data_IF_288174069857
#
_entry.id   IF_288174069857
#
_cell.length_a   1.000
_cell.length_b   1.000
_cell.length_c   1.000
_cell.angle_alpha   90.00
_cell.angle_beta   90.00
_cell.angle_gamma   90.00
#
_symmetry.space_group_name_H-M   'P 1'
#
loop_
_entity.id
_entity.type
_entity.pdbx_description
1 polymer ?
#
# COMPACT_ATOMS: atom_id res chain seq x y z
N UNK A 1 5.25 -22.83 12.43
CA UNK A 1 4.68 -22.20 11.49
C UNK A 1 3.52 -22.03 11.81
N UNK A 2 3.31 -20.19 11.56
CA UNK A 2 2.23 -19.21 11.73
C UNK A 2 1.12 -19.60 10.75
N UNK A 3 -0.07 -20.35 11.52
CA UNK A 3 -1.48 -20.39 11.02
C UNK A 3 -1.90 -19.33 10.83
N UNK A 4 -2.66 -19.03 9.39
CA UNK A 4 -3.30 -17.66 8.73
C UNK A 4 -4.90 -18.17 8.56
N UNK A 5 -5.52 -17.12 9.23
CA UNK A 5 -7.02 -17.46 8.79
C UNK A 5 -7.34 -15.92 7.99
N UNK A 6 -7.95 -16.18 7.13
CA UNK A 6 -8.32 -15.15 5.82
C UNK A 6 -9.93 -14.72 6.07
N UNK A 7 -9.47 -13.35 6.05
CA UNK A 7 -11.11 -12.74 5.71
C UNK A 7 -10.97 -11.94 4.74
N UNK A 8 -12.24 -12.03 3.99
CA UNK A 8 -12.29 -11.42 2.49
C UNK A 8 -11.57 -12.31 1.32
N UNK A 9 -12.14 -12.69 0.66
CA UNK A 9 -12.01 -13.81 -0.61
C UNK A 9 -12.05 -12.99 -1.92
N UNK A 10 -11.68 -11.87 -2.10
CA UNK A 10 -11.97 -11.12 -3.44
C UNK A 10 -11.16 -11.46 -4.19
N UNK A 11 -10.49 -10.46 -5.08
CA UNK A 11 -9.67 -10.42 -6.59
C UNK A 11 -8.20 -10.78 -5.96
N UNK A 12 -8.05 -9.98 -4.47
CA UNK A 12 -6.66 -9.96 -4.31
C UNK A 12 -6.32 -11.18 -3.42
N UNK A 13 -6.74 -11.89 -3.20
CA UNK A 13 -6.64 -13.34 -2.36
C UNK A 13 -6.01 -14.11 -3.18
N UNK A 14 -5.72 -14.23 -4.24
CA UNK A 14 -4.77 -15.27 -5.03
C UNK A 14 -3.61 -14.89 -5.05
N UNK A 15 -3.26 -13.39 -5.32
CA UNK A 15 -2.24 -12.89 -5.05
C UNK A 15 -0.62 -12.98 -3.60
N UNK A 16 -2.07 -13.35 -2.74
CA UNK A 16 -1.10 -13.56 -1.35
C UNK A 16 -1.08 -15.24 -0.98
N UNK A 17 -1.86 -16.40 -1.60
CA UNK A 17 -1.92 -17.25 -2.11
C UNK A 17 -0.26 -17.45 -2.54
N UNK A 18 -0.12 -17.08 -3.50
CA UNK A 18 0.85 -16.94 -4.32
C UNK A 18 2.24 -16.91 -3.85
N UNK A 19 2.35 -15.68 -2.41
CA UNK A 19 3.30 -15.22 -1.90
C UNK A 19 3.87 -16.33 -0.82
N UNK A 20 3.10 -17.82 -0.59
CA UNK A 20 2.77 -18.43 0.47
C UNK A 20 4.38 -19.12 0.26
N UNK A 21 4.66 -19.32 -1.48
CA UNK A 21 5.63 -19.98 -1.91
C UNK A 21 6.64 -19.65 -1.49
N UNK A 22 7.38 -17.79 -1.25
CA UNK A 22 8.19 -17.57 -0.66
C UNK A 22 8.41 -17.50 0.82
N UNK A 23 7.47 -18.19 2.06
CA UNK A 23 7.38 -17.57 3.32
C UNK A 23 7.36 -19.52 3.72
N UNK A 24 8.24 -19.55 4.18
CA UNK A 24 8.27 -21.21 4.88
C UNK A 24 7.74 -21.50 6.27
N UNK A 25 7.21 -20.12 6.81
CA UNK A 25 7.09 -20.40 7.98
C UNK A 25 5.88 -19.69 8.33
N UNK A 26 5.02 -19.65 7.49
CA UNK A 26 3.14 -19.41 7.44
C UNK A 26 3.02 -20.64 6.64
N UNK A 27 1.38 -20.72 7.07
CA UNK A 27 0.14 -21.61 6.58
C UNK A 27 -1.05 -20.96 6.34
N UNK A 28 -1.82 -20.58 5.16
CA UNK A 28 -3.12 -20.51 5.45
C UNK A 28 -3.93 -21.52 5.67
N UNK A 29 -4.75 -21.80 6.79
CA UNK A 29 -5.37 -23.52 6.83
C UNK A 29 -7.25 -22.72 7.16
N UNK A 30 -7.45 -21.73 6.57
CA UNK A 30 -9.07 -21.27 6.71
C UNK A 30 -9.26 -19.80 5.73
N UNK A 31 -10.53 -19.84 5.48
CA UNK A 31 -11.31 -18.43 5.25
C UNK A 31 -12.58 -18.49 5.23
N UNK A 32 -12.65 -16.89 5.62
CA UNK A 32 -14.31 -16.36 5.28
C UNK A 32 -14.55 -15.14 4.86
N UNK A 33 -15.84 -15.31 4.29
CA UNK A 33 -16.04 -13.77 3.33
C UNK A 33 -17.70 -13.48 4.29
N UNK A 34 -18.34 -12.37 3.98
CA UNK A 34 -20.04 -12.15 4.06
C UNK A 34 -20.55 -12.62 3.10
N UNK A 35 -19.98 -12.75 2.28
CA UNK A 35 -20.77 -13.96 0.96
C UNK A 35 -20.28 -15.62 1.11
N UNK A 36 -20.96 -16.54 1.92
CA UNK A 36 -20.10 -17.91 1.89
C UNK A 36 -19.89 -18.76 0.72
N UNK A 37 -20.74 -18.18 -0.56
CA UNK A 37 -20.45 -18.84 -1.83
C UNK A 37 -19.19 -18.67 -2.16
N UNK A 38 -18.55 -17.22 -1.90
CA UNK A 38 -17.29 -16.88 -1.99
C UNK A 38 -16.18 -17.73 -1.46
N UNK A 39 -16.48 -17.49 -0.03
CA UNK A 39 -15.53 -18.28 0.92
C UNK A 39 -16.01 -19.74 0.27
N UNK A 40 -16.85 -20.27 0.02
CA UNK A 40 -16.67 -21.58 0.03
C UNK A 40 -15.75 -21.89 -1.30
N UNK A 41 -16.03 -20.97 -2.39
CA UNK A 41 -15.11 -21.28 -3.74
C UNK A 41 -13.87 -21.34 -3.56
N UNK A 42 -13.69 -20.04 -2.55
CA UNK A 42 -11.93 -20.10 -2.13
C UNK A 42 -11.40 -21.22 -1.23
N UNK A 43 -12.24 -21.38 -0.25
CA UNK A 43 -11.91 -22.62 0.47
C UNK A 43 -11.41 -23.97 -0.77
N UNK A 44 -12.47 -23.97 -1.17
CA UNK A 44 -12.01 -25.75 -2.34
C UNK A 44 -11.21 -25.00 -3.58
N UNK A 45 -10.69 -23.91 -3.89
CA UNK A 45 -9.95 -23.74 -4.74
C UNK A 45 -8.49 -23.93 -4.35
N UNK A 46 -8.04 -23.68 -3.00
CA UNK A 46 -7.00 -23.19 -2.03
C UNK A 46 -6.81 -24.82 -1.30
N UNK A 47 -7.53 -25.53 -1.00
CA UNK A 47 -7.68 -26.48 -0.21
C UNK A 47 -7.81 -26.39 1.34
N UNK A 48 -8.28 -25.54 1.77
CA UNK A 48 -8.12 -24.60 3.17
C UNK A 48 -9.70 -24.50 3.89
N UNK A 49 -10.36 -24.77 5.15
CA UNK A 49 -10.95 -24.92 5.84
C UNK A 49 -12.39 -23.48 5.69
N UNK A 50 -13.94 -23.93 4.73
CA UNK A 50 -14.46 -22.55 5.39
C UNK A 50 -15.17 -22.75 6.33
N UNK A 51 -15.06 -21.40 7.14
CA UNK A 51 -15.96 -20.98 8.64
C UNK A 51 -16.55 -19.91 8.16
N UNK A 52 -17.47 -19.21 9.10
CA UNK A 52 -18.26 -18.09 9.37
C UNK A 52 -16.68 -16.99 9.53
N UNK A 53 -17.44 -15.83 9.32
CA UNK A 53 -16.38 -15.19 10.84
C UNK A 53 -16.04 -15.09 11.83
N UNK A 54 -17.27 -15.12 12.70
CA UNK A 54 -17.01 -15.43 13.95
C UNK A 54 -16.69 -16.72 14.48
N UNK A 55 -16.79 -17.85 13.34
CA UNK A 55 -16.28 -19.43 13.84
C UNK A 55 -14.39 -18.98 13.70
N UNK A 56 -14.08 -18.13 12.69
CA UNK A 56 -13.02 -18.19 12.52
C UNK A 56 -11.92 -17.49 13.11
N UNK A 57 -12.77 -16.49 13.68
CA UNK A 57 -12.02 -15.24 15.01
C UNK A 57 -11.90 -16.42 16.46
N UNK A 58 -12.58 -16.96 16.42
CA UNK A 58 -12.91 -18.12 17.86
C UNK A 58 -11.97 -19.44 17.52
N UNK A 59 -11.54 -19.89 16.13
CA UNK A 59 -10.60 -20.62 16.03
C UNK A 59 -9.63 -20.91 16.96
N UNK A 60 -8.99 -21.48 17.58
CA UNK A 60 -7.79 -21.82 18.56
C UNK A 60 -6.46 -21.70 17.78
N UNK A 61 -6.97 -22.55 16.74
CA UNK A 61 -6.11 -22.89 15.63
C UNK A 61 -5.41 -22.18 14.84
N UNK A 62 -5.56 -20.59 14.67
CA UNK A 62 -5.17 -19.91 13.89
C UNK A 62 -4.77 -18.44 14.50
N UNK A 63 -3.50 -18.14 14.48
CA UNK A 63 -2.47 -17.28 14.98
C UNK A 63 -2.62 -15.97 14.22
N UNK A 64 -3.07 -15.63 13.30
CA UNK A 64 -3.11 -14.52 12.42
C UNK A 64 -4.37 -14.45 11.94
N UNK A 65 -5.00 -13.40 11.69
CA UNK A 65 -6.14 -12.94 10.64
C UNK A 65 -5.10 -11.94 9.55
N UNK A 66 -5.93 -12.58 8.47
CA UNK A 66 -5.30 -11.73 7.34
C UNK A 66 -6.42 -11.04 6.66
N UNK A 67 -7.01 -9.82 6.49
CA UNK A 67 -7.91 -8.86 6.91
C UNK A 67 -7.46 -8.08 5.18
N UNK A 68 -8.82 -8.71 4.05
CA UNK A 68 -8.35 -8.71 2.88
C UNK A 68 -9.92 -8.64 2.17
N UNK A 69 -10.50 -7.68 3.40
CA UNK A 69 -11.80 -7.15 3.08
C UNK A 69 -11.75 -5.61 2.41
N UNK A 70 -12.87 -5.34 1.90
CA UNK A 70 -12.95 -3.73 0.99
C UNK A 70 -12.72 -2.80 2.55
N UNK A 71 -11.70 -1.29 2.06
CA UNK A 71 -11.33 0.06 2.74
C UNK A 71 -12.23 0.53 3.50
N UNK A 72 -13.72 0.16 3.65
CA UNK A 72 -14.79 0.25 4.86
C UNK A 72 -15.07 -0.53 5.76
N UNK A 73 -14.11 -1.73 5.55
CA UNK A 73 -14.40 -2.94 6.55
C UNK A 73 -13.59 -3.12 7.26
N UNK A 74 -11.81 -2.19 7.23
CA UNK A 74 -10.72 -2.94 7.82
C UNK A 74 -10.73 -2.95 9.02
N UNK A 75 -11.10 -1.27 9.78
CA UNK A 75 -11.24 -1.29 10.90
C UNK A 75 -11.83 -1.77 12.19
N UNK A 76 -13.51 -2.41 11.65
CA UNK A 76 -14.11 -3.30 12.32
C UNK A 76 -13.60 -4.69 12.53
N UNK A 77 -12.76 -4.88 11.47
CA UNK A 77 -12.28 -6.64 11.00
C UNK A 77 -10.58 -6.34 11.85
N UNK A 78 -10.43 -5.33 11.53
CA UNK A 78 -8.82 -4.98 12.62
C UNK A 78 -9.34 -5.42 14.38
N UNK A 79 -10.21 -4.38 14.37
CA UNK A 79 -10.65 -4.30 15.90
C UNK A 79 -11.26 -6.14 16.42
N UNK A 80 -12.03 -6.61 15.74
CA UNK A 80 -12.85 -7.40 16.12
C UNK A 80 -11.27 -8.61 16.47
N UNK A 81 -10.58 -8.55 15.47
CA UNK A 81 -9.28 -9.67 15.32
C UNK A 81 -8.60 -9.53 16.66
N UNK A 82 -8.27 -8.33 17.01
CA UNK A 82 -7.35 -8.01 18.20
C UNK A 82 -7.92 -8.10 19.57
N UNK A 83 -9.53 -8.25 19.67
CA UNK A 83 -10.10 -8.25 20.88
C UNK A 83 -10.55 -10.00 20.75
N UNK A 84 -10.20 -10.57 19.79
CA UNK A 84 -9.96 -11.69 19.69
C UNK A 84 -8.69 -12.49 19.99
N UNK A 85 -8.25 -11.52 20.48
CA UNK A 85 -6.51 -12.28 20.57
C UNK A 85 -5.44 -12.52 19.61
N UNK A 86 -5.77 -12.32 18.58
CA UNK A 86 -5.46 -13.06 17.11
C UNK A 86 -4.16 -11.76 16.92
N UNK A 87 -3.20 -12.04 16.22
CA UNK A 87 -2.39 -10.92 15.29
C UNK A 87 -3.17 -10.55 13.87
N UNK A 88 -3.34 -9.64 13.51
CA UNK A 88 -3.46 -8.73 11.97
C UNK A 88 -2.83 -8.30 11.41
N UNK A 89 -2.77 -8.72 10.12
CA UNK A 89 -2.26 -8.23 9.07
C UNK A 89 -3.34 -7.75 8.16
N UNK A 90 -3.51 -6.72 7.63
CA UNK A 90 -3.97 -5.97 6.50
C UNK A 90 -4.05 -5.08 5.38
N UNK A 91 -4.79 -5.48 4.31
CA UNK A 91 -4.77 -4.53 3.23
C UNK A 91 -5.05 -3.09 3.77
N UNK A 92 -4.03 -2.37 2.54
CA UNK A 92 -4.52 -0.92 3.09
C UNK A 92 -5.63 -0.19 1.97
N UNK A 93 -5.65 0.84 2.69
CA UNK A 93 -5.95 1.21 3.78
C UNK A 93 -6.22 0.61 5.14
N UNK A 94 -5.39 0.76 6.73
CA UNK A 94 -5.51 0.44 7.68
C UNK A 94 -6.95 0.83 8.22
N UNK A 95 -7.21 1.78 8.11
CA UNK A 95 -8.81 2.66 8.63
C UNK A 95 -8.77 4.15 7.44
N UNK A 96 -9.85 4.78 7.81
CA UNK A 96 -10.56 5.70 6.85
C UNK A 96 -10.23 7.06 7.56
N UNK A 97 -9.71 6.61 8.82
CA UNK A 97 -9.82 7.94 9.78
C UNK A 97 -8.39 7.70 10.81
N UNK A 98 -7.70 8.99 10.96
CA UNK A 98 -6.55 8.70 12.25
C UNK A 98 -6.82 8.06 13.63
N UNK A 99 -8.07 8.63 13.87
CA UNK A 99 -8.90 8.47 15.04
C UNK A 99 -8.91 6.67 15.13
N UNK A 100 -8.95 6.26 14.17
CA UNK A 100 -9.33 4.93 13.92
C UNK A 100 -8.29 3.97 13.80
N UNK A 101 -6.92 4.41 13.06
CA UNK A 101 -5.51 3.99 13.00
C UNK A 101 -5.19 3.78 14.40
N UNK A 102 -5.04 5.02 15.17
CA UNK A 102 -4.54 5.05 16.25
C UNK A 102 -5.63 3.99 17.61
N UNK A 103 -6.69 3.94 17.33
CA UNK A 103 -7.61 3.43 18.43
C UNK A 103 -6.61 1.32 18.12
N UNK A 104 -6.66 1.25 16.68
CA UNK A 104 -6.13 -0.18 16.72
C UNK A 104 -4.89 0.11 17.00
N UNK A 105 -4.04 0.53 17.28
CA UNK A 105 -2.37 0.73 17.54
C UNK A 105 -2.43 0.60 18.78
N UNK A 106 -3.35 1.41 19.77
CA UNK A 106 -3.29 1.35 21.59
C UNK A 106 -4.11 -0.05 21.64
N UNK A 107 -5.19 -0.78 21.02
CA UNK A 107 -5.49 -2.05 21.36
C UNK A 107 -4.48 -2.86 21.11
N UNK A 108 -3.76 -3.06 19.94
CA UNK A 108 -2.51 -3.83 19.88
C UNK A 108 -1.95 -3.87 20.60
N UNK A 109 -1.58 -2.76 20.93
CA UNK A 109 -0.52 -2.77 22.26
C UNK A 109 -0.49 -3.29 23.54
N UNK A 110 -1.68 -2.61 24.17
CA UNK A 110 -2.76 -3.38 25.49
C UNK A 110 -2.82 -4.64 25.50
N UNK A 111 -3.40 -5.13 24.47
CA UNK A 111 -3.16 -7.03 23.90
C UNK A 111 -1.93 -7.31 23.60
N UNK A 112 -0.57 -6.65 23.51
CA UNK A 112 0.45 -7.45 23.45
C UNK A 112 0.54 -7.73 21.83
N UNK A 113 -0.21 -7.28 21.15
CA UNK A 113 -0.70 -8.21 19.43
C UNK A 113 0.35 -7.59 18.27
N UNK A 114 0.43 -8.26 17.76
CA UNK A 114 1.28 -7.76 16.24
C UNK A 114 -0.02 -7.34 15.15
N UNK A 115 0.29 -5.88 14.96
CA UNK A 115 -0.72 -5.33 14.10
C UNK A 115 -0.09 -4.80 12.76
N UNK A 116 0.12 -5.54 11.90
CA UNK A 116 0.64 -5.45 10.30
C UNK A 116 -0.31 -4.48 9.50
N UNK A 117 -0.06 -3.93 8.36
CA UNK A 117 -0.92 -3.64 7.72
C UNK A 117 0.33 -3.53 6.01
N UNK A 118 -0.33 -2.98 4.85
CA UNK A 118 0.17 -3.04 3.46
C UNK A 118 0.58 -1.56 3.27
N UNK A 119 1.42 -1.07 2.54
CA UNK A 119 1.68 -1.71 1.44
C UNK A 119 3.11 -2.13 2.36
N UNK A 120 3.21 -3.07 2.11
CA UNK A 120 5.06 -4.11 2.57
C UNK A 120 5.81 -3.71 1.15
N UNK A 121 5.74 -2.97 0.08
CA UNK A 121 6.20 -3.07 -0.94
C UNK A 121 7.62 -2.19 -0.41
N UNK A 122 7.87 -1.26 0.15
CA UNK A 122 8.87 -0.90 0.72
C UNK A 122 9.91 -1.44 1.30
N UNK A 123 9.72 -2.80 1.77
CA UNK A 123 10.83 -3.97 2.47
C UNK A 123 11.50 -4.61 1.62
N UNK A 124 10.65 -4.56 -0.37
CA UNK A 124 11.69 -5.29 -1.21
C UNK A 124 13.02 -4.49 -1.45
N UNK A 125 13.46 -4.89 -2.40
CA UNK A 125 14.89 -4.70 -2.71
C UNK A 125 15.10 -3.68 -2.86
N UNK A 126 14.24 -2.95 -3.92
CA UNK A 126 14.46 -1.49 -4.12
C UNK A 126 14.55 -0.78 -2.74
N UNK A 127 13.48 -0.88 -1.62
CA UNK A 127 13.39 -0.07 -0.75
C UNK A 127 14.49 -0.20 0.05
N UNK A 128 14.79 -1.45 0.78
CA UNK A 128 16.31 -1.95 1.14
C UNK A 128 17.04 -1.50 0.82
N UNK A 129 17.74 -1.30 -0.20
CA UNK A 129 18.58 -0.87 -1.18
C UNK A 129 18.62 0.76 -0.62
N UNK A 130 17.52 1.44 -1.48
CA UNK A 130 17.57 2.85 -0.64
C UNK A 130 17.70 3.30 0.49
N UNK A 131 17.29 2.66 1.23
CA UNK A 131 17.36 2.47 3.06
C UNK A 131 18.81 2.45 3.16
N UNK A 132 19.48 1.34 3.10
CA UNK A 132 20.69 1.17 3.22
C UNK A 132 22.23 2.49 2.52
N UNK A 133 21.88 2.79 1.12
CA UNK A 133 22.44 4.35 0.29
C UNK A 133 22.52 5.28 1.18
N UNK A 134 21.02 5.45 1.66
CA UNK A 134 20.55 6.87 2.50
C UNK A 134 21.76 6.77 3.98
N UNK A 135 21.28 5.44 4.27
CA UNK A 135 22.17 5.13 6.10
C UNK A 135 23.36 4.99 5.94
N UNK A 136 23.63 4.69 4.88
CA UNK A 136 25.46 4.99 4.68
C UNK A 136 26.28 6.47 4.80
N UNK A 137 25.21 7.29 4.63
CA UNK A 137 25.43 9.02 4.47
C UNK A 137 26.72 9.00 3.30
N UNK A 138 26.22 8.16 2.02
CA UNK A 138 26.93 8.71 0.81
C UNK A 138 26.43 9.47 0.44
N UNK A 139 25.17 9.59 0.43
CA UNK A 139 24.33 10.92 -0.36
C UNK A 139 23.96 12.28 0.46
N UNK A 140 24.72 12.33 2.19
CA UNK A 140 24.38 13.47 2.93
C UNK A 140 23.02 13.29 3.56
N UNK A 141 23.11 14.47 4.14
CA UNK A 141 21.53 14.79 4.80
C UNK A 141 20.37 15.08 3.58
N UNK A 142 19.23 14.15 3.65
CA UNK A 142 18.29 14.60 2.71
C UNK A 142 17.62 15.89 3.21
N UNK A 143 17.66 16.81 2.00
CA UNK A 143 17.21 18.15 2.76
C UNK A 143 15.81 17.98 1.68
N UNK A 144 15.79 18.39 0.83
CA UNK A 144 14.62 18.22 -0.50
C UNK A 144 14.10 17.22 -1.22
N UNK A 145 12.98 16.96 -2.16
CA UNK A 145 12.97 15.93 -2.74
C UNK A 145 11.45 16.06 -3.57
N UNK A 146 10.94 14.82 -4.13
CA UNK A 146 9.99 15.08 -4.82
C UNK A 146 8.96 13.33 -5.19
N UNK A 147 8.11 13.00 -5.27
CA UNK A 147 7.30 12.60 -5.16
C UNK A 147 6.13 12.61 -6.09
N UNK A 148 5.92 11.65 -7.32
CA UNK A 148 4.62 11.76 -7.79
C UNK A 148 3.97 10.18 -8.19
N UNK A 149 2.51 10.54 -7.45
CA UNK A 149 1.82 8.94 -8.46
C UNK A 149 0.74 9.87 -9.61
N UNK A 150 0.70 9.95 -10.43
CA UNK A 150 0.21 9.97 -11.51
C UNK A 150 -0.88 8.93 -12.57
N UNK A 151 -1.82 8.85 -12.89
CA UNK A 151 -2.69 8.58 -13.96
C UNK A 151 -3.77 8.51 -14.68
N UNK A 152 -4.45 8.33 -15.78
CA UNK A 152 -5.82 8.64 -16.48
C UNK A 152 -6.61 8.21 -15.75
N UNK A 153 -6.88 7.62 -14.43
CA UNK A 153 -7.52 7.16 -13.78
C UNK A 153 -7.81 5.54 -13.81
N UNK A 154 -8.97 4.85 -13.06
CA UNK A 154 -9.38 3.60 -13.21
C UNK A 154 -10.27 2.88 -13.94
N UNK A 155 -11.10 3.65 -14.01
CA UNK A 155 -12.81 3.43 -14.80
C UNK A 155 -12.23 3.26 -16.34
N UNK A 156 -11.19 3.04 -17.05
CA UNK A 156 -11.12 2.53 -18.33
C UNK A 156 -10.52 0.90 -18.13
N UNK A 157 -10.49 -0.05 -17.08
CA UNK A 157 -9.99 -0.83 -16.71
C UNK A 157 -10.74 -1.88 -15.62
N UNK A 158 -11.04 -1.01 -14.59
CA UNK A 158 -11.87 -1.62 -13.60
C UNK A 158 -13.23 -2.04 -13.67
N UNK A 159 -14.02 -2.97 -13.34
CA UNK A 159 -14.98 -3.09 -13.97
C UNK A 159 -15.90 -2.35 -12.84
N UNK A 160 -15.59 -1.68 -11.28
CA UNK A 160 -16.35 -1.47 -10.77
C UNK A 160 -15.52 -0.27 -9.95
N UNK A 161 -15.38 1.01 -10.86
CA UNK A 161 -14.69 1.91 -10.47
C UNK A 161 -15.28 2.97 -9.57
N UNK A 162 -17.10 2.87 -8.81
CA UNK A 162 -17.10 4.18 -8.40
C UNK A 162 -16.44 4.53 -7.44
N UNK A 163 -16.35 3.92 -6.52
CA UNK A 163 -16.16 3.39 -4.69
C UNK A 163 -14.64 4.69 -5.29
N UNK A 164 -13.99 4.76 -5.97
CA UNK A 164 -12.66 5.43 -6.07
C UNK A 164 -12.75 7.01 -6.81
N UNK A 165 -14.15 7.04 -7.21
CA UNK A 165 -14.79 8.88 -7.41
C UNK A 165 -15.85 9.32 -6.76
N UNK A 166 -17.13 8.64 -6.22
CA UNK A 166 -17.83 8.72 -5.06
C UNK A 166 -17.69 8.65 -3.57
N UNK A 167 -16.53 8.24 -3.24
CA UNK A 167 -16.75 8.04 -1.51
C UNK A 167 -15.70 8.87 -0.56
N UNK A 168 -15.24 9.15 0.30
CA UNK A 168 -14.57 9.43 0.97
C UNK A 168 -13.35 8.30 1.50
N UNK A 169 -13.66 7.00 0.87
CA UNK A 169 -12.15 6.30 0.41
C UNK A 169 -11.51 5.98 -0.57
N UNK A 170 -12.05 7.07 -1.26
CA UNK A 170 -11.62 6.83 -2.90
C UNK A 170 -10.48 8.69 -3.25
N UNK A 171 -10.11 8.40 -4.31
CA UNK A 171 -9.16 9.28 -4.80
C UNK A 171 -7.86 8.73 -4.66
N UNK A 172 -6.82 9.29 -5.20
CA UNK A 172 -5.23 8.46 -5.33
C UNK A 172 -4.86 9.11 -3.81
N UNK A 173 -5.22 9.70 -2.89
CA UNK A 173 -4.67 9.99 -1.69
C UNK A 173 -4.66 8.70 -1.14
N UNK A 174 -6.16 8.00 -1.07
CA UNK A 174 -6.25 7.00 -0.48
C UNK A 174 -5.45 5.64 -0.75
N UNK A 175 -5.90 5.44 -1.96
CA UNK A 175 -5.69 4.40 -3.11
C UNK A 175 -4.31 3.90 -3.18
N UNK A 176 -3.38 5.12 -3.82
CA UNK A 176 -2.15 4.95 -4.26
C UNK A 176 -1.27 5.88 -3.65
N UNK A 177 -1.05 6.78 -2.56
CA UNK A 177 -0.54 7.33 -1.67
C UNK A 177 0.15 6.82 -0.80
N UNK A 178 -0.62 5.79 -0.09
CA UNK A 178 -0.33 4.73 1.11
C UNK A 178 1.51 4.72 0.56
N UNK A 179 1.54 3.74 -0.42
CA UNK A 179 2.81 3.17 -0.60
C UNK A 179 3.80 3.87 -1.45
N UNK A 180 3.56 5.46 -1.53
CA UNK A 180 4.28 6.74 -1.75
C UNK A 180 4.77 7.30 -0.10
N UNK A 181 4.15 7.21 0.90
CA UNK A 181 4.13 7.91 2.39
C UNK A 181 4.85 6.87 3.12
N UNK A 182 4.72 5.26 2.92
CA UNK A 182 5.25 4.11 3.80
C UNK A 182 6.46 4.40 3.39
N UNK A 183 6.77 4.64 1.71
CA UNK A 183 7.98 4.86 1.33
C UNK A 183 8.85 5.82 1.79
N UNK A 184 8.50 7.49 1.84
CA UNK A 184 9.06 8.17 2.40
C UNK A 184 9.49 8.41 4.16
N UNK A 185 8.44 7.97 4.47
CA UNK A 185 8.58 7.68 6.01
C UNK A 185 9.72 6.70 6.36
N UNK A 186 9.56 5.66 5.71
CA UNK A 186 10.75 4.65 5.98
C UNK A 186 12.44 4.85 5.83
N UNK A 187 11.89 5.91 4.43
CA UNK A 187 13.71 7.16 4.37
C UNK A 187 13.95 7.89 4.79
N UNK A 188 13.24 8.71 5.83
CA UNK A 188 13.37 10.10 5.56
C UNK A 188 12.86 10.11 7.72
N UNK A 189 11.93 9.16 7.93
CA UNK A 189 11.46 9.23 9.41
C UNK A 189 10.15 9.88 9.43
N UNK A 190 9.69 10.16 10.50
CA UNK A 190 8.14 11.12 10.78
C UNK A 190 7.96 12.20 9.97
N UNK A 191 6.92 12.20 9.21
CA UNK A 191 6.14 13.84 9.12
C UNK A 191 6.23 14.37 10.18
N UNK A 192 5.95 15.87 9.95
CA UNK A 192 5.90 16.99 10.73
C UNK A 192 4.67 17.98 10.38
N UNK A 193 4.40 18.23 9.70
CA UNK A 193 3.66 19.06 8.86
C UNK A 193 3.37 18.25 7.36
N UNK A 194 2.15 18.90 6.98
CA UNK A 194 1.47 18.63 5.65
C UNK A 194 0.69 19.42 5.28
N UNK A 195 0.97 20.04 3.96
CA UNK A 195 0.34 21.04 3.20
C UNK A 195 -0.44 20.64 1.96
N UNK A 196 -1.56 20.82 1.39
CA UNK A 196 -2.31 20.13 0.17
C UNK A 196 -3.20 21.81 -0.63
N UNK A 197 -3.17 20.87 -1.65
CA UNK A 197 -4.53 21.94 -2.38
C UNK A 197 -5.04 20.85 -3.47
N UNK A 198 -6.45 20.54 -3.37
CA UNK A 198 -7.24 19.67 -4.14
C UNK A 198 -7.98 20.30 -5.36
N UNK A 199 -8.16 19.42 -6.59
CA UNK A 199 -9.32 19.70 -7.58
C UNK A 199 -9.63 18.63 -8.34
N UNK A 200 -10.62 18.63 -8.72
CA UNK A 200 -11.14 17.38 -10.07
C UNK A 200 -10.96 18.14 -11.08
N UNK A 201 -10.41 17.61 -12.30
CA UNK A 201 -10.48 18.28 -13.44
C UNK A 201 -11.96 17.53 -14.18
N UNK A 202 -12.28 16.84 -14.34
CA UNK A 202 -13.37 16.17 -14.49
C UNK A 202 -14.75 16.04 -13.56
N UNK A 203 -15.60 16.79 -13.96
CA UNK A 203 -16.78 16.08 -13.11
C UNK A 203 -17.30 14.55 -13.02
N UNK A 204 -17.29 14.21 -14.63
CA UNK A 204 -17.74 13.11 -14.48
C UNK A 204 -17.13 12.35 -14.89
N UNK A 205 -16.70 10.83 -15.13
CA UNK A 205 -15.83 9.80 -16.03
C UNK A 205 -17.09 8.74 -16.62
N UNK A 206 -16.43 8.14 -17.55
CA UNK A 206 -17.33 6.86 -18.13
C UNK A 206 -16.42 5.59 -17.89
N UNK A 207 -17.14 4.50 -17.58
CA UNK A 207 -16.65 3.28 -17.25
C UNK A 207 -16.32 2.68 -18.29
N UNK A 208 -15.26 2.08 -18.73
CA UNK A 208 -14.46 1.73 -19.90
C UNK A 208 -14.49 0.15 -19.97
N UNK A 209 -15.03 -0.55 -18.87
CA UNK A 209 -14.52 -2.13 -19.11
C UNK A 209 -15.94 -2.52 -17.63
N UNK A 210 -15.95 -3.77 -18.09
CA UNK A 210 -17.07 -4.56 -17.67
C UNK A 210 -18.75 -4.92 -17.43
N UNK A 211 -19.62 -5.18 -17.02
CA UNK A 211 -20.79 -5.33 -16.76
C UNK A 211 -21.71 -4.08 -16.93
N UNK A 212 -20.57 -2.41 -16.18
CA UNK A 212 -21.35 -1.21 -16.37
C UNK A 212 -20.91 0.04 -17.43
N UNK A 213 -19.88 -0.91 -18.04
CA UNK A 213 -19.19 0.03 -19.32
C UNK A 213 -20.22 1.17 -20.21
N UNK A 214 -19.70 2.03 -20.06
CA UNK A 214 -20.52 3.02 -20.83
C UNK A 214 -21.59 4.18 -19.75
N UNK A 215 -21.79 3.46 -18.38
CA UNK A 215 -22.60 4.38 -17.43
C UNK A 215 -21.31 5.65 -16.98
N UNK A 216 -22.08 6.00 -16.41
CA UNK A 216 -20.97 7.62 -15.84
C UNK A 216 -21.20 7.38 -14.55
N UNK A 217 -20.07 7.77 -14.02
CA UNK A 217 -19.79 8.08 -12.60
C UNK A 217 -19.72 9.82 -12.63
N UNK A 218 -20.51 10.07 -12.16
CA UNK A 218 -19.82 12.20 -10.89
C UNK A 218 -18.64 11.77 -10.03
N UNK A 219 -18.57 12.67 -10.38
CA UNK A 219 -17.02 12.92 -9.49
C UNK A 219 -17.30 13.63 -8.05
N UNK A 220 -17.35 12.95 -7.36
CA UNK A 220 -17.75 13.58 -5.82
C UNK A 220 -16.09 13.57 -4.84
N UNK A 221 -15.17 13.08 -5.33
CA UNK A 221 -13.59 12.70 -4.22
C UNK A 221 -13.09 13.72 -5.22
N UNK A 222 -11.87 14.53 -4.87
CA UNK A 222 -10.65 15.05 -5.02
C UNK A 222 -9.45 14.31 -5.99
N UNK A 223 -9.60 14.50 -7.67
CA UNK A 223 -8.72 13.21 -8.09
C UNK A 223 -7.37 14.16 -8.15
N UNK A 224 -6.76 14.87 -8.36
CA UNK A 224 -5.48 15.55 -8.15
C UNK A 224 -5.43 16.68 -7.17
N UNK A 225 -4.33 16.22 -6.96
CA UNK A 225 -3.39 17.13 -5.51
C UNK A 225 -2.37 17.88 -5.43
N UNK A 226 -1.65 18.63 -5.09
CA UNK A 226 -0.31 19.09 -4.67
C UNK A 226 0.14 19.07 -3.20
N UNK A 227 0.91 18.77 -2.90
CA UNK A 227 1.28 18.67 -1.91
C UNK A 227 2.83 18.68 -1.20
N UNK A 228 2.99 19.37 -0.41
CA UNK A 228 4.34 19.62 0.33
C UNK A 228 4.12 18.81 1.85
N UNK A 229 5.44 18.29 2.39
CA UNK A 229 5.19 17.67 3.28
C UNK A 229 6.72 17.76 3.90
N UNK A 230 6.87 17.97 5.02
CA UNK A 230 8.01 18.61 6.08
C UNK A 230 7.74 17.78 6.77
N UNK A 231 9.25 16.84 6.80
CA UNK A 231 9.63 16.02 7.90
C UNK A 231 10.57 16.01 9.10
N UNK A 232 10.43 15.75 10.11
CA UNK A 232 11.37 16.16 11.62
C UNK A 232 12.74 16.10 11.43
N UNK A 233 13.28 15.46 10.39
CA UNK A 233 15.08 15.72 9.78
C UNK A 233 14.81 16.73 9.24
N UNK A 234 13.99 17.90 9.07
CA UNK A 234 14.37 19.31 8.13
C UNK A 234 14.02 18.77 6.78
N UNK A 235 13.85 18.03 6.50
CA UNK A 235 13.54 17.52 4.56
C UNK A 235 12.17 17.75 4.19
N UNK A 236 11.77 18.61 3.11
CA UNK A 236 10.80 19.57 2.23
C UNK A 236 10.50 18.27 1.37
N UNK A 237 9.32 18.01 0.77
CA UNK A 237 9.32 17.07 -0.21
C UNK A 237 7.96 17.46 -0.91
N UNK A 238 8.21 17.93 -2.13
CA UNK A 238 6.88 18.19 -2.95
C UNK A 238 6.11 16.86 -3.02
N UNK A 239 4.89 16.74 -3.53
CA UNK A 239 4.41 15.62 -3.99
C UNK A 239 3.02 16.17 -4.98
N UNK A 240 2.84 15.03 -5.74
CA UNK A 240 1.68 15.05 -6.85
C UNK A 240 0.98 14.23 -6.83
N UNK A 241 -0.17 14.10 -6.94
CA UNK A 241 -1.03 12.70 -6.98
C UNK A 241 -2.20 12.99 -7.87
N UNK A 242 -2.12 11.81 -8.42
CA UNK A 242 -3.61 12.24 -9.83
C UNK A 242 -4.14 11.12 -10.59
N UNK A 243 -5.62 11.21 -10.74
CA UNK A 243 -6.02 10.10 -11.48
C UNK A 243 -6.33 11.02 -12.77
N UNK A 244 -5.95 12.45 -12.97
CA UNK A 244 -6.27 12.87 -14.38
C UNK A 244 -5.33 13.11 -15.39
N UNK A 245 -3.91 12.30 -15.30
CA UNK A 245 -2.58 12.77 -15.85
C UNK A 245 -2.66 11.76 -16.78
N UNK A 246 -2.95 11.88 -18.33
CA UNK A 246 -2.28 10.93 -19.23
C UNK A 246 -1.17 10.16 -19.44
N UNK A 247 0.16 11.07 -19.04
CA UNK A 247 0.71 10.72 -18.98
C UNK A 247 2.11 11.10 -18.24
N UNK A 248 3.39 11.35 -17.74
CA UNK A 248 4.25 11.89 -17.78
C UNK A 248 6.07 11.11 -17.36
N UNK A 249 7.00 12.06 -17.25
CA UNK A 249 8.29 11.77 -17.55
C UNK A 249 9.14 11.96 -16.16
N UNK A 250 8.65 12.27 -15.07
CA UNK A 250 8.91 12.13 -13.66
C UNK A 250 9.67 10.91 -13.34
N UNK A 251 10.24 11.03 -12.27
CA UNK A 251 10.68 9.79 -11.74
C UNK A 251 9.57 9.62 -10.46
N UNK A 252 9.44 8.28 -9.83
CA UNK A 252 8.83 7.96 -8.92
C UNK A 252 8.55 8.71 -7.76
N UNK A 253 9.79 8.62 -7.39
CA UNK A 253 10.59 9.22 -5.71
C UNK A 253 12.23 9.96 -6.13
N UNK A 254 12.32 10.93 -6.26
CA UNK A 254 14.05 11.41 -6.24
C UNK A 254 13.93 12.44 -4.75
N UNK A 255 15.18 11.84 -4.34
CA UNK A 255 15.47 12.62 -2.75
C UNK A 255 16.91 13.72 -3.64
N UNK A 256 17.11 14.46 -2.80
CA UNK A 256 18.66 15.58 -3.02
C UNK A 256 19.01 15.53 -1.91
N UNK A 257 20.17 15.09 -1.57
CA UNK A 257 21.25 15.26 -0.12
C UNK A 257 22.06 16.31 -0.27
N UNK A 258 22.94 16.58 0.27
CA UNK A 258 23.89 17.54 0.79
C UNK A 258 25.12 17.20 -0.60
N UNK A 259 25.47 15.69 -0.45
CA UNK A 259 26.79 15.12 -1.33
C UNK A 259 25.78 14.37 -2.59
N UNK A 260 24.37 14.28 -2.67
CA UNK A 260 24.51 13.10 -4.06
C UNK A 260 23.10 13.21 -3.89
N UNK A 261 22.34 12.96 -5.22
CA UNK A 261 20.85 12.91 -5.41
C UNK A 261 20.47 11.12 -5.55
N UNK A 262 19.42 10.51 -5.24
CA UNK A 262 18.73 9.22 -5.30
C UNK A 262 17.34 9.00 -6.17
N UNK A 263 17.39 8.34 -7.04
CA UNK A 263 16.24 8.22 -7.79
C UNK A 263 15.40 6.67 -6.76
N UNK A 264 14.64 6.96 -6.28
CA UNK A 264 13.40 5.39 -5.56
C UNK A 264 12.90 4.88 -6.68
N UNK A 265 12.94 3.48 -6.56
CA UNK A 265 11.99 3.22 -7.55
C UNK A 265 10.23 3.15 -7.04
N UNK A 266 9.47 2.97 -8.20
CA UNK A 266 8.20 2.76 -8.05
C UNK A 266 7.83 2.30 -6.47
N UNK A 267 7.28 3.14 -5.33
CA UNK A 267 7.06 2.36 -4.28
C UNK A 267 5.68 1.41 -4.01
N UNK A 268 5.01 1.17 -5.09
CA UNK A 268 4.03 -0.03 -5.63
C UNK A 268 4.75 -1.43 -6.15
N UNK A 269 6.00 -1.47 -5.87
CA UNK A 269 6.50 -2.54 -6.35
C UNK A 269 7.82 -3.13 -5.67
N UNK A 270 7.82 -4.31 -5.00
CA UNK A 270 9.16 -4.77 -3.98
C UNK A 270 10.62 -4.22 -5.12
N UNK A 271 11.02 -4.46 -6.34
CA UNK A 271 12.27 -4.29 -6.93
C UNK A 271 12.00 -2.62 -7.91
N UNK A 272 12.75 -3.01 -8.79
CA UNK A 272 13.43 -1.68 -9.57
C UNK A 272 14.35 -0.94 -9.61
N UNK A 273 15.00 -0.24 -10.76
CA UNK A 273 16.41 0.47 -10.56
C UNK A 273 16.74 1.19 -9.46
N UNK A 274 17.68 1.48 -8.38
CA UNK A 274 17.79 2.35 -7.89
C UNK A 274 19.30 3.26 -8.05
N UNK A 275 18.76 4.44 -8.29
CA UNK A 275 20.06 5.54 -8.66
C UNK A 275 20.09 6.53 -8.36
N UNK A 276 22.03 6.89 -8.45
CA UNK A 276 22.32 7.83 -7.47
C UNK A 276 23.21 8.60 -8.74
N UNK A 277 23.77 9.79 -8.16
CA UNK A 277 24.20 10.76 -8.87
C UNK A 277 25.12 11.95 -7.71
N UNK A 278 26.49 11.65 -7.92
CA UNK A 278 27.10 12.29 -7.03
C UNK A 278 28.05 13.68 -7.67
N UNK A 279 28.06 14.37 -8.93
CA UNK A 279 28.21 15.08 -9.25
C UNK A 279 27.38 15.99 -10.05
N UNK A 280 27.92 17.61 -10.25
CA UNK A 280 26.43 18.70 -11.04
C UNK A 280 26.98 17.96 -12.84
N UNK A 281 25.03 17.98 -13.15
CA UNK A 281 25.61 17.20 -14.56
C UNK A 281 26.15 15.98 -14.96
N UNK A 282 26.14 15.29 -13.69
CA UNK A 282 27.06 13.97 -13.64
C UNK A 282 25.91 13.27 -13.90
N UNK A 283 26.65 11.86 -14.58
CA UNK A 283 25.30 10.67 -15.19
C UNK A 283 25.00 9.74 -13.53
N UNK A 284 23.70 9.26 -14.05
CA UNK A 284 23.21 8.31 -12.52
C UNK A 284 23.68 6.94 -12.96
N UNK A 285 24.14 6.68 -11.70
CA UNK A 285 24.94 4.81 -11.90
C UNK A 285 23.32 3.92 -10.80
N UNK A 286 23.28 3.50 -11.86
CA UNK A 286 22.09 2.27 -11.12
C UNK A 286 23.03 0.76 -10.31
N UNK A 287 22.40 0.99 -9.21
CA UNK A 287 22.57 -0.28 -8.63
C UNK A 287 21.78 -0.96 -8.49
N UNK A 288 22.48 -2.57 -8.28
CA UNK A 288 21.89 -3.65 -8.44
C UNK A 288 21.51 -4.15 -7.20
N UNK A 289 19.70 -4.60 -7.31
CA UNK A 289 19.20 -5.02 -6.03
C UNK A 289 19.44 -6.14 -5.66
N UNK A 290 20.23 -7.21 -6.24
CA UNK A 290 20.25 -8.92 -6.37
C UNK A 290 20.94 -9.33 -5.18
N UNK A 291 21.66 -8.24 -4.09
CA UNK A 291 21.94 -8.65 -3.04
C UNK A 291 20.98 -8.42 -2.07
N UNK A 292 19.61 -8.08 -2.44
CA UNK A 292 18.85 -7.64 -1.18
C UNK A 292 17.70 -8.84 -0.98
N UNK A 293 17.48 -8.85 0.57
CA UNK A 293 16.06 -9.52 0.41
C UNK A 293 14.86 -9.75 -0.41
N UNK A 294 14.56 -10.33 -1.18
CA UNK A 294 13.22 -10.12 -1.64
C UNK A 294 13.40 -9.57 -3.47
N UNK A 295 15.25 -8.84 -3.55
CA UNK A 295 15.30 -8.48 -4.52
C UNK A 295 15.28 -8.54 -5.94
N UNK A 296 15.39 -9.84 -6.12
CA UNK A 296 15.14 -11.07 -7.22
C UNK A 296 13.52 -11.21 -7.94
N UNK A 297 12.53 -10.79 -6.38
CA UNK A 297 11.38 -11.17 -6.77
C UNK A 297 10.71 -9.91 -7.60
N UNK A 298 10.21 -10.06 -8.92
CA UNK A 298 9.08 -9.15 -9.43
C UNK A 298 7.85 -9.78 -9.38
N UNK A 299 7.12 -9.53 -8.44
CA UNK A 299 5.75 -9.65 -7.79
C UNK A 299 5.30 -8.56 -8.42
N UNK A 300 4.76 -8.88 -9.87
CA UNK A 300 3.67 -8.02 -10.41
C UNK A 300 2.08 -7.93 -9.87
N UNK A 301 1.47 -6.92 -9.53
CA UNK A 301 0.32 -6.68 -8.92
C UNK A 301 -0.41 -7.27 -9.82
#
# INVERSE_FOLDING_TARGET
MKKIGIIGCGNIVETYFRSQEYFNNINFVSCADINDETAKLCADKYNIKFQSVDELLSDQNVDIILNLTTPGSHYEVIKKTLIARKHSYCEKPMSISFQQGKELVNIAKEKNLYLGNAPDTFLGGGGQLSRKLIDSGSLGNIKLGNFIFASPGLESWHPNPEAWFQSNVGGPIIDMCPYFYTMLINLLGPAKNVRSCATSVHENREIGNGPKKGNIIKVETPTSYAIIIEFCNGAIIEGFASFDVINHRRNHIELYGTKGSIIVPDPNMFGGPVLTSFSEGGEWEEHSTDEMQLGRINIQN
#
